data_IF_500186141768
#
_entry.id   IF_500186141768
#
_cell.length_a   1.000
_cell.length_b   1.000
_cell.length_c   1.000
_cell.angle_alpha   90.00
_cell.angle_beta   90.00
_cell.angle_gamma   90.00
#
_symmetry.space_group_name_H-M   'P 1'
#
loop_
_entity.id
_entity.type
_entity.pdbx_description
1 polymer ?
#
# COMPACT_ATOMS: atom_id res chain seq x y z
N UNK A 1 8.00 -0.39 -2.33
CA UNK A 1 8.22 -0.99 -1.77
C UNK A 1 8.38 -0.81 -0.09
N UNK A 2 9.01 -0.88 1.29
CA UNK A 2 9.15 -0.15 2.29
C UNK A 2 9.54 -0.94 3.45
N UNK A 3 10.84 -0.76 4.04
CA UNK A 3 11.14 -1.25 5.41
C UNK A 3 10.49 -1.01 6.54
N UNK A 4 9.96 -1.64 7.51
CA UNK A 4 9.08 -1.71 8.40
C UNK A 4 10.12 -1.93 9.91
N UNK A 5 10.18 -0.53 10.43
CA UNK A 5 10.93 -0.90 11.88
C UNK A 5 10.13 -0.95 12.95
N UNK A 6 10.37 -2.03 14.19
CA UNK A 6 9.25 -2.36 14.89
C UNK A 6 9.90 -1.59 16.67
N UNK A 7 9.30 -0.97 17.48
CA UNK A 7 9.91 -1.49 18.78
C UNK A 7 10.65 -1.86 19.61
N UNK A 8 10.34 -3.52 19.64
CA UNK A 8 11.09 -4.03 19.66
C UNK A 8 12.37 -4.90 19.04
N UNK A 9 13.02 -3.89 17.94
CA UNK A 9 14.05 -4.17 17.80
C UNK A 9 13.86 -4.61 16.38
N UNK A 10 12.85 -5.53 15.55
CA UNK A 10 12.16 -6.34 14.96
C UNK A 10 12.39 -5.57 13.85
N UNK A 11 12.61 -5.98 12.35
CA UNK A 11 12.17 -5.16 10.99
C UNK A 11 12.26 -5.91 9.70
N UNK A 12 11.68 -6.09 8.77
CA UNK A 12 11.53 -6.75 7.93
C UNK A 12 11.05 -5.52 6.55
N UNK A 13 11.56 -6.50 5.17
CA UNK A 13 11.26 -5.38 3.55
C UNK A 13 9.88 -6.06 3.58
N UNK A 14 8.91 -5.35 2.67
CA UNK A 14 7.94 -5.33 2.13
C UNK A 14 8.47 -4.69 0.45
N UNK A 15 8.46 -6.35 -0.38
CA UNK A 15 8.89 -5.59 -1.75
C UNK A 15 7.96 -4.55 -2.50
N UNK A 16 8.24 -3.91 -3.27
CA UNK A 16 7.17 -3.40 -4.47
C UNK A 16 6.65 -4.20 -5.08
N UNK A 17 5.14 -3.79 -5.37
CA UNK A 17 4.55 -4.29 -6.44
C UNK A 17 4.82 -4.07 -8.03
N UNK A 18 5.02 -4.64 -9.09
CA UNK A 18 5.63 -4.89 -9.95
C UNK A 18 4.50 -4.16 -10.80
N UNK A 19 3.93 -2.85 -11.42
CA UNK A 19 2.79 -2.75 -12.26
C UNK A 19 3.14 -1.54 -13.51
N UNK A 20 2.19 -1.61 -14.73
CA UNK A 20 2.40 -0.53 -15.09
C UNK A 20 2.05 0.54 -14.92
N UNK A 21 3.22 1.98 -14.51
CA UNK A 21 3.44 2.89 -14.02
C UNK A 21 3.00 4.02 -15.06
N UNK A 22 1.88 4.98 -15.03
CA UNK A 22 1.29 5.78 -15.50
C UNK A 22 1.42 7.00 -14.58
N UNK A 23 1.72 7.72 -13.36
CA UNK A 23 1.84 8.49 -12.59
C UNK A 23 1.80 8.36 -11.40
N UNK A 24 3.34 8.01 -10.55
CA UNK A 24 3.57 8.39 -9.49
C UNK A 24 2.73 9.26 -8.65
N UNK A 25 2.38 10.52 -8.72
CA UNK A 25 1.62 10.95 -7.65
C UNK A 25 0.62 10.31 -6.86
N UNK A 26 0.35 10.91 -5.80
CA UNK A 26 -0.33 10.28 -5.25
C UNK A 26 -0.41 8.83 -4.12
N UNK A 27 0.81 8.13 -4.68
CA UNK A 27 1.46 6.66 -4.11
C UNK A 27 1.88 6.75 -2.73
N UNK A 28 2.14 7.78 -2.38
CA UNK A 28 2.68 8.12 -0.88
C UNK A 28 1.06 8.36 -0.29
N UNK A 29 0.18 8.93 -0.40
CA UNK A 29 -1.27 8.83 0.12
C UNK A 29 -2.13 7.66 -0.05
N UNK A 30 -1.45 7.01 -1.04
CA UNK A 30 -2.48 5.42 -1.42
C UNK A 30 -1.69 4.92 -0.12
N UNK A 31 -0.62 4.88 -0.16
CA UNK A 31 0.27 4.10 1.15
C UNK A 31 -0.27 4.41 2.12
N UNK A 32 -0.83 6.00 3.06
CA UNK A 32 -0.82 6.06 4.29
C UNK A 32 -1.90 5.23 4.52
N UNK A 33 -3.15 5.89 3.23
CA UNK A 33 -4.11 5.47 3.54
C UNK A 33 -4.55 4.05 3.73
N UNK A 34 -4.15 3.07 3.16
CA UNK A 34 -3.36 1.42 2.90
C UNK A 34 -3.05 1.29 4.35
N UNK A 35 -2.09 1.98 4.82
CA UNK A 35 -1.62 1.58 6.63
C UNK A 35 -2.44 1.88 7.62
N UNK A 36 -3.34 3.12 7.34
CA UNK A 36 -3.96 3.73 8.49
C UNK A 36 -4.94 2.80 8.44
N UNK A 37 -5.98 2.45 6.91
CA UNK A 37 -7.06 1.64 6.82
C UNK A 37 -6.73 0.15 7.64
N UNK A 38 -5.85 -0.73 7.49
CA UNK A 38 -5.03 -2.12 8.23
C UNK A 38 -5.63 -1.71 9.51
N UNK A 39 -4.47 -0.92 10.19
CA UNK A 39 -4.25 -0.28 11.34
C UNK A 39 -6.04 -0.22 12.00
N UNK A 40 -6.60 0.59 11.59
CA UNK A 40 -8.30 0.83 12.18
C UNK A 40 -8.92 -0.51 12.08
N UNK A 41 -8.71 -1.69 10.89
CA UNK A 41 -8.92 -3.25 11.20
C UNK A 41 -8.88 -3.78 11.80
N UNK A 42 -7.54 -3.27 13.01
CA UNK A 42 -6.86 -4.34 14.06
C UNK A 42 -6.04 -5.48 13.27
N UNK A 43 -5.30 -5.09 12.03
CA UNK A 43 -4.37 -6.07 11.30
C UNK A 43 -3.17 -5.68 12.06
N UNK A 44 -2.42 -6.78 11.98
CA UNK A 44 -0.85 -7.17 12.37
C UNK A 44 -0.16 -5.92 11.44
N UNK A 45 0.87 -5.39 11.89
CA UNK A 45 1.65 -4.66 11.14
C UNK A 45 2.20 -5.14 9.69
N UNK A 46 2.48 -6.42 9.37
CA UNK A 46 2.60 -7.02 8.18
C UNK A 46 1.52 -6.96 7.45
N UNK A 47 0.20 -7.24 8.04
CA UNK A 47 -0.59 -7.53 6.71
C UNK A 47 -1.15 -5.62 6.12
N UNK A 48 -1.01 -4.35 7.35
CA UNK A 48 -1.31 -3.83 6.95
C UNK A 48 -0.49 -3.06 6.12
N UNK A 49 0.88 -3.33 5.49
CA UNK A 49 2.19 -2.90 4.93
C UNK A 49 1.97 -3.53 3.52
N UNK A 50 1.39 -4.68 3.85
CA UNK A 50 1.55 -5.38 2.63
C UNK A 50 -0.04 -4.88 1.80
N UNK A 51 -0.76 -4.47 2.49
CA UNK A 51 -2.35 -3.68 1.97
C UNK A 51 -1.63 -2.08 1.30
N UNK A 52 -1.05 -1.55 2.03
CA UNK A 52 -0.53 -0.25 1.86
C UNK A 52 0.72 0.02 0.54
N UNK A 53 1.24 -1.17 0.72
CA UNK A 53 2.08 -1.25 -0.97
C UNK A 53 1.25 -1.89 -1.93
N UNK A 54 0.31 -2.51 -1.96
CA UNK A 54 -0.90 -2.42 -2.67
C UNK A 54 -1.67 -1.33 -3.53
N UNK A 55 -2.44 -0.47 -2.72
CA UNK A 55 -2.74 0.43 -2.86
C UNK A 55 -2.00 1.91 -3.40
N UNK A 56 -0.70 2.03 -2.86
CA UNK A 56 0.39 2.73 -3.14
C UNK A 56 0.64 2.36 -4.80
N UNK A 57 0.90 0.57 -4.94
CA UNK A 57 0.45 0.15 -6.48
C UNK A 57 -0.24 0.94 -7.50
N UNK A 58 -1.18 0.47 -6.85
CA UNK A 58 -2.31 0.67 -7.92
C UNK A 58 -2.67 2.43 -7.99
N UNK A 59 -2.68 2.66 -7.25
CA UNK A 59 -2.34 4.46 -7.33
C UNK A 59 -1.11 5.04 -8.70
N UNK A 60 -0.52 4.36 -8.76
CA UNK A 60 0.74 4.09 -9.92
C UNK A 60 0.05 4.18 -11.31
N UNK A 61 -1.32 3.11 -11.54
CA UNK A 61 -1.62 3.00 -12.47
C UNK A 61 -2.78 3.66 -13.16
N UNK A 62 -2.58 4.84 -12.52
CA UNK A 62 -3.60 6.21 -13.25
C UNK A 62 -2.84 7.24 -13.11
N UNK A 63 -3.62 8.60 -13.20
CA UNK A 63 -3.64 9.44 -14.04
C UNK A 63 -3.75 10.48 -12.45
N UNK A 64 -2.44 11.18 -11.94
CA UNK A 64 -3.46 12.42 -10.70
C UNK A 64 -2.59 11.79 -9.24
N UNK A 65 -3.33 12.72 -8.41
CA UNK A 65 -2.77 12.03 -6.75
C UNK A 65 -4.07 12.26 -6.36
N UNK A 66 -5.43 12.01 -6.47
CA UNK A 66 -6.38 11.58 -5.67
C UNK A 66 -7.64 10.53 -6.33
N UNK A 67 -8.62 10.27 -6.52
CA UNK A 67 -9.56 10.06 -7.15
C UNK A 67 -9.48 8.80 -8.35
N UNK A 68 -8.41 7.60 -7.45
CA UNK A 68 -7.80 7.22 -8.70
C UNK A 68 -8.95 5.83 -8.65
N UNK A 69 -9.70 5.80 -8.42
CA UNK A 69 -11.37 4.91 -8.79
C UNK A 69 -11.01 3.47 -8.39
N UNK A 70 -9.76 2.61 -7.69
CA UNK A 70 -9.79 1.02 -6.93
C UNK A 70 -10.25 0.99 -5.77
N UNK A 71 -10.99 -0.04 -6.23
CA UNK A 71 -11.60 -0.77 -4.65
C UNK A 71 -10.76 -1.16 -4.16
N UNK A 72 -11.32 -1.67 -2.65
CA UNK A 72 -10.86 -2.36 -1.64
C UNK A 72 -10.15 -4.20 -2.45
N UNK A 73 -11.61 -4.48 -3.29
CA UNK A 73 -10.80 -6.23 -3.34
C UNK A 73 -10.09 -5.97 -4.62
N UNK A 74 -9.94 -5.14 -5.98
CA UNK A 74 -8.65 -5.04 -6.12
C UNK A 74 -7.48 -4.71 -5.64
N UNK A 75 -7.31 -4.25 -4.95
CA UNK A 75 -5.83 -3.93 -3.60
C UNK A 75 -5.90 -5.62 -3.01
N UNK A 76 -7.11 -5.68 -2.44
CA UNK A 76 -6.67 -7.50 -1.36
C UNK A 76 -6.47 -8.41 -3.29
N UNK A 77 -6.76 -8.27 -4.41
CA UNK A 77 -6.55 -9.25 -5.32
C UNK A 77 -4.84 -9.50 -5.83
N UNK A 78 -4.45 -7.76 -5.61
CA UNK A 78 -3.09 -7.46 -5.86
C UNK A 78 -1.77 -8.56 -4.76
N UNK A 79 -2.49 -8.67 -3.65
CA UNK A 79 -2.11 -8.95 -2.13
C UNK A 79 -2.18 -10.16 -1.45
N UNK A 80 -2.51 -11.08 -2.67
CA UNK A 80 -2.61 -12.71 -2.30
C UNK A 80 -2.03 -13.18 -3.91
#
# INVERSE_FOLDING_TARGET
GCRVFQENGYSFDQPAYRVDVCDTTGAGDGFRAGLIYGYLKGWTVSRSVVFASGSAALACTKMGGAGHGFTRDQIVQMTC
#
